data_IF_099316390562
#
_entry.id   IF_099316390562
#
_cell.length_a   1.000
_cell.length_b   1.000
_cell.length_c   1.000
_cell.angle_alpha   90.00
_cell.angle_beta   90.00
_cell.angle_gamma   90.00
#
_symmetry.space_group_name_H-M   'P 1'
#
loop_
_entity.id
_entity.type
_entity.pdbx_description
1 polymer ?
#
# COMPACT_ATOMS: atom_id res chain seq x y z
N UNK A 1 42.42 -4.66 -16.99
CA UNK A 1 41.41 -5.00 -17.55
C UNK A 1 40.37 -4.82 -16.97
N UNK A 2 39.59 -3.19 -17.68
CA UNK A 2 37.94 -2.73 -16.87
C UNK A 2 36.79 -3.76 -17.18
N UNK A 3 36.65 -4.29 -16.22
CA UNK A 3 35.23 -4.96 -16.38
C UNK A 3 34.59 -3.45 -16.79
N UNK A 4 34.04 -3.60 -18.15
CA UNK A 4 32.79 -2.73 -18.66
C UNK A 4 32.21 -3.35 -18.33
N UNK A 5 31.13 -3.12 -16.98
CA UNK A 5 30.27 -3.30 -16.47
C UNK A 5 29.00 -2.71 -17.05
N UNK A 6 28.77 -3.02 -18.20
CA UNK A 6 27.39 -2.79 -18.62
C UNK A 6 26.29 -2.42 -17.85
N UNK A 7 25.56 -1.47 -17.62
CA UNK A 7 24.53 -1.00 -16.73
C UNK A 7 23.33 -2.39 -17.26
N UNK A 8 23.13 -3.16 -15.97
CA UNK A 8 21.70 -4.27 -16.51
C UNK A 8 20.66 -3.57 -16.97
N UNK A 9 20.15 -3.40 -17.62
CA UNK A 9 19.00 -2.46 -17.94
C UNK A 9 17.94 -3.36 -17.23
N UNK A 10 16.45 -2.92 -17.14
CA UNK A 10 15.85 -3.74 -16.37
C UNK A 10 14.90 -4.02 -17.52
N UNK A 11 14.48 -5.18 -17.55
CA UNK A 11 14.00 -5.90 -18.09
C UNK A 11 12.47 -5.18 -18.61
N UNK A 12 11.50 -4.80 -19.79
CA UNK A 12 10.37 -4.45 -20.08
C UNK A 12 9.01 -5.21 -19.03
N UNK A 13 9.55 -6.68 -18.92
CA UNK A 13 8.33 -7.37 -18.37
C UNK A 13 8.55 -6.83 -17.25
N UNK A 14 9.42 -6.33 -16.21
CA UNK A 14 9.67 -6.37 -15.01
C UNK A 14 9.05 -4.82 -14.66
N UNK A 15 8.93 -3.66 -15.52
CA UNK A 15 8.92 -2.44 -15.32
C UNK A 15 6.68 -2.99 -15.84
N UNK A 16 6.49 -3.68 -16.59
CA UNK A 16 5.21 -3.96 -16.73
C UNK A 16 4.57 -4.14 -15.38
N UNK A 17 4.61 -5.49 -14.70
CA UNK A 17 4.76 -5.51 -13.65
C UNK A 17 4.65 -4.85 -12.48
N UNK A 18 5.49 -3.93 -12.44
CA UNK A 18 5.50 -2.78 -11.17
C UNK A 18 4.46 -1.76 -11.77
N UNK A 19 3.87 -1.82 -12.90
CA UNK A 19 2.92 -1.03 -13.47
C UNK A 19 1.61 -1.40 -12.63
N UNK A 20 1.73 -2.99 -12.97
CA UNK A 20 0.27 -3.83 -12.50
C UNK A 20 0.11 -3.88 -10.69
N UNK A 21 1.61 -3.90 -10.00
CA UNK A 21 1.83 -4.33 -8.63
C UNK A 21 0.75 -2.63 -8.28
N UNK A 22 1.47 -1.73 -9.08
CA UNK A 22 1.16 0.22 -8.52
C UNK A 22 -0.90 0.11 -8.25
N UNK A 23 -0.80 -0.29 -9.53
CA UNK A 23 -2.74 -0.40 -9.73
C UNK A 23 -3.63 -1.59 -8.46
N UNK A 24 -2.98 -2.42 -8.53
CA UNK A 24 -2.95 -3.35 -7.33
C UNK A 24 -3.01 -2.24 -6.40
N UNK A 25 -1.77 -1.76 -5.83
CA UNK A 25 -2.09 -1.24 -4.36
C UNK A 25 -2.88 0.07 -4.80
N UNK A 26 -3.21 1.11 -5.49
CA UNK A 26 -3.98 1.93 -5.49
C UNK A 26 -5.46 1.50 -5.40
N UNK A 27 -5.93 0.24 -5.78
CA UNK A 27 -7.26 -0.07 -5.36
C UNK A 27 -7.08 -0.42 -4.28
N UNK A 28 -6.37 -1.38 -3.37
CA UNK A 28 -6.51 -1.69 -1.95
C UNK A 28 -6.41 -0.07 -1.29
N UNK A 29 -5.70 0.76 -1.76
CA UNK A 29 -5.54 2.10 -0.89
C UNK A 29 -7.36 2.66 -1.11
N UNK A 30 -7.98 2.35 -2.33
CA UNK A 30 -9.44 3.20 -2.28
C UNK A 30 -10.54 2.45 -1.00
N UNK A 31 -9.90 0.53 -1.27
CA UNK A 31 -10.75 -0.58 -0.29
C UNK A 31 -10.85 0.01 1.00
N UNK A 32 -9.20 0.44 1.57
CA UNK A 32 -9.08 1.39 2.85
C UNK A 32 -9.59 2.64 3.26
N UNK A 33 -9.97 3.22 1.77
CA UNK A 33 -10.54 4.88 2.02
C UNK A 33 -12.26 4.23 2.86
N UNK A 34 -12.28 3.59 1.33
CA UNK A 34 -13.72 3.31 2.05
C UNK A 34 -14.19 2.59 3.27
N UNK A 35 -13.64 1.26 4.01
CA UNK A 35 -13.38 1.12 5.02
C UNK A 35 -13.21 1.97 6.01
N UNK A 36 -12.38 3.07 5.86
CA UNK A 36 -11.79 3.82 7.27
C UNK A 36 -13.21 4.82 7.53
N UNK A 37 -14.13 4.98 6.19
CA UNK A 37 -15.49 5.82 6.12
C UNK A 37 -16.21 5.25 7.07
N UNK A 38 -16.30 3.81 7.13
CA UNK A 38 -17.35 3.06 7.17
C UNK A 38 -17.20 2.94 8.95
N UNK A 39 -16.30 2.69 9.05
CA UNK A 39 -16.08 2.78 11.15
C UNK A 39 -16.03 3.86 11.56
N UNK A 40 -16.18 4.98 10.83
CA UNK A 40 -16.05 6.35 11.67
C UNK A 40 -17.83 6.51 11.21
N UNK A 41 -18.61 5.67 11.32
CA UNK A 41 -19.57 5.74 11.70
C UNK A 41 -20.54 5.33 12.82
N UNK A 42 -19.36 4.56 13.90
CA UNK A 42 -19.60 4.14 15.17
C UNK A 42 -18.79 5.11 16.20
N UNK A 43 -19.09 5.22 16.97
CA UNK A 43 -18.40 6.60 18.15
C UNK A 43 -16.82 5.36 18.51
N UNK A 44 -17.29 4.32 18.91
CA UNK A 44 -16.03 3.50 19.09
C UNK A 44 -15.45 3.02 18.53
N UNK A 45 -15.30 2.99 16.95
CA UNK A 45 -14.50 2.83 15.94
C UNK A 45 -13.99 4.59 15.49
N UNK A 46 -14.34 5.38 15.72
CA UNK A 46 -14.33 6.42 14.72
C UNK A 46 -12.57 6.54 14.73
N UNK A 47 -11.67 7.05 15.56
CA UNK A 47 -10.32 7.01 15.41
C UNK A 47 -9.80 5.82 14.79
N UNK A 48 -9.84 4.48 14.61
CA UNK A 48 -8.98 3.34 14.26
C UNK A 48 -9.72 3.96 12.32
N UNK A 49 -11.33 4.30 12.30
CA UNK A 49 -11.50 4.88 11.20
C UNK A 49 -10.72 5.71 10.18
N UNK A 50 -10.13 6.65 11.03
CA UNK A 50 -9.99 8.19 10.27
C UNK A 50 -8.53 7.74 10.64
N UNK A 51 -7.65 6.66 10.79
CA UNK A 51 -6.41 6.34 10.68
C UNK A 51 -6.52 5.26 9.62
N UNK A 52 -7.02 4.29 9.21
CA UNK A 52 -7.59 3.41 8.10
C UNK A 52 -7.87 4.12 7.27
N UNK A 53 -8.45 5.28 7.06
CA UNK A 53 -8.74 6.23 5.72
C UNK A 53 -7.82 6.75 5.25
N UNK A 54 -6.77 7.35 6.32
CA UNK A 54 -5.51 8.26 6.21
C UNK A 54 -4.54 7.30 5.29
N UNK A 55 -3.77 5.91 5.94
CA UNK A 55 -3.28 5.42 5.11
C UNK A 55 -3.72 4.68 4.04
N UNK A 56 -5.12 4.59 4.12
CA UNK A 56 -5.55 4.31 2.13
C UNK A 56 -5.32 5.41 1.05
N UNK A 57 -5.25 6.60 1.54
CA UNK A 57 -4.92 7.88 1.21
C UNK A 57 -3.73 7.74 0.79
N UNK A 58 -2.62 7.38 1.70
CA UNK A 58 -1.27 7.63 1.31
C UNK A 58 -0.85 6.49 0.23
N UNK A 59 -1.57 5.17 0.85
CA UNK A 59 -1.52 3.68 -0.27
C UNK A 59 -1.84 4.23 -1.81
N UNK A 60 -2.78 5.02 -1.57
CA UNK A 60 -3.28 5.22 -3.53
C UNK A 60 -2.15 6.71 -3.27
N UNK A 61 -1.54 7.19 -3.12
CA UNK A 61 -0.20 8.46 -3.69
C UNK A 61 0.62 7.34 -3.76
N UNK A 62 1.18 6.93 -2.79
CA UNK A 62 2.44 6.11 -2.86
C UNK A 62 2.33 5.29 -4.50
N UNK A 63 1.27 4.44 -4.92
CA UNK A 63 0.91 3.68 -5.47
C UNK A 63 0.46 5.02 -6.99
N UNK A 64 -0.01 5.74 -7.51
CA UNK A 64 0.01 6.41 -8.51
C UNK A 64 2.00 6.95 -8.95
N UNK A 65 2.33 7.32 -7.79
CA UNK A 65 4.16 7.45 -7.83
C UNK A 65 4.99 6.40 -8.60
N UNK A 66 4.18 5.33 -7.69
CA UNK A 66 4.99 4.20 -8.47
C UNK A 66 4.49 3.35 -9.83
N UNK A 67 3.80 4.14 -10.05
CA UNK A 67 3.40 3.78 -11.70
C UNK A 67 3.79 4.66 -12.38
N UNK A 68 3.86 5.63 -12.16
CA UNK A 68 4.57 7.21 -13.04
C UNK A 68 5.85 6.94 -13.31
N UNK A 69 6.66 6.54 -12.28
CA UNK A 69 8.21 5.70 -12.15
C UNK A 69 7.99 4.61 -13.00
N UNK A 70 7.44 3.55 -12.72
CA UNK A 70 7.12 2.49 -13.48
C UNK A 70 7.05 2.56 -15.23
N UNK A 71 6.18 3.68 -15.65
CA UNK A 71 5.93 4.30 -16.90
C UNK A 71 7.27 4.21 -17.56
N UNK A 72 7.77 5.69 -16.50
CA UNK A 72 9.17 6.28 -17.13
C UNK A 72 10.29 5.25 -17.27
N UNK A 73 10.30 4.32 -16.28
CA UNK A 73 11.19 3.02 -16.69
C UNK A 73 10.87 2.73 -18.16
N UNK A 74 10.16 1.95 -18.17
CA UNK A 74 9.45 1.86 -19.39
C UNK A 74 9.57 2.21 -20.83
N UNK A 75 9.41 3.57 -21.02
CA UNK A 75 9.60 4.56 -21.64
C UNK A 75 11.46 4.55 -21.71
N UNK A 76 12.10 4.63 -20.66
CA UNK A 76 13.21 5.22 -20.78
C UNK A 76 14.13 3.74 -21.26
N UNK A 77 15.75 3.95 -21.30
CA UNK A 77 16.64 3.20 -21.55
C UNK A 77 17.88 3.16 -20.56
N UNK A 78 19.07 2.49 -20.69
CA UNK A 78 19.78 2.39 -19.67
C UNK A 78 19.68 2.55 -18.47
N UNK A 79 21.06 3.41 -17.76
CA UNK A 79 21.26 4.24 -16.78
C UNK A 79 19.42 4.71 -15.72
N UNK A 80 18.98 5.45 -16.88
CA UNK A 80 17.35 6.10 -16.40
C UNK A 80 16.36 5.17 -16.18
N UNK A 81 16.22 4.33 -17.01
CA UNK A 81 15.45 3.17 -16.61
C UNK A 81 15.63 2.56 -15.86
N UNK A 82 16.69 2.37 -15.07
CA UNK A 82 16.96 1.82 -13.67
C UNK A 82 16.86 2.38 -12.45
N UNK A 83 17.43 3.63 -12.85
CA UNK A 83 16.81 4.89 -11.61
C UNK A 83 15.17 5.16 -11.61
N UNK A 84 14.61 4.89 -12.43
CA UNK A 84 13.05 4.77 -12.56
C UNK A 84 12.56 4.02 -12.24
N UNK A 85 12.86 2.47 -12.84
CA UNK A 85 12.45 1.07 -11.89
C UNK A 85 12.78 1.13 -10.53
N UNK A 86 13.72 1.49 -9.34
CA UNK A 86 14.44 1.67 -8.11
C UNK A 86 13.26 2.68 -7.47
N UNK A 87 13.17 3.78 -8.28
CA UNK A 87 12.10 4.54 -7.29
C UNK A 87 10.65 4.46 -7.23
N UNK A 88 10.21 3.54 -8.58
CA UNK A 88 9.33 3.16 -8.56
C UNK A 88 8.98 1.93 -7.26
N UNK A 89 9.67 0.78 -7.26
CA UNK A 89 10.28 -0.33 -6.84
C UNK A 89 9.63 0.46 -4.60
N UNK A 90 10.72 1.58 -4.69
CA UNK A 90 11.00 2.45 -3.27
C UNK A 90 9.00 2.75 -3.17
N UNK A 91 8.46 3.41 -3.83
CA UNK A 91 7.23 3.60 -3.83
C UNK A 91 6.43 2.94 -3.61
N UNK A 92 6.51 1.94 -4.44
CA UNK A 92 5.55 0.69 -3.74
C UNK A 92 6.20 -0.27 -2.95
N UNK A 93 7.14 -0.18 -1.90
CA UNK A 93 7.50 -0.64 -0.56
C UNK A 93 6.36 0.43 0.46
N UNK A 94 7.02 1.77 0.37
CA UNK A 94 5.97 2.53 1.17
C UNK A 94 4.97 2.40 0.59
N UNK A 95 4.28 2.09 -0.28
CA UNK A 95 2.82 2.01 -0.21
C UNK A 95 1.81 0.29 0.46
N UNK A 96 2.68 -0.80 0.68
CA UNK A 96 2.79 -1.70 1.56
C UNK A 96 3.08 -1.35 2.73
N UNK A 97 3.94 -0.41 2.57
CA UNK A 97 4.14 -0.03 4.71
C UNK A 97 3.04 0.51 5.03
N UNK A 98 2.30 1.65 4.38
CA UNK A 98 1.35 2.24 5.07
C UNK A 98 -0.06 1.26 4.83
N UNK A 99 -0.39 0.30 4.03
CA UNK A 99 -0.85 -0.84 4.02
C UNK A 99 -1.33 -1.61 5.19
N UNK A 100 0.10 -1.95 5.51
CA UNK A 100 0.30 -2.84 6.31
C UNK A 100 -0.29 -2.35 7.80
N UNK A 101 0.43 -1.30 8.14
CA UNK A 101 0.02 -0.50 9.18
C UNK A 101 -1.77 -0.16 9.10
N UNK A 102 -2.05 -0.19 8.36
CA UNK A 102 -4.21 0.13 8.41
C UNK A 102 -4.71 -1.45 8.75
N UNK A 103 -4.15 -2.46 8.25
CA UNK A 103 -4.58 -4.08 8.22
C UNK A 103 -4.54 -3.95 10.05
N UNK A 104 -3.03 -3.65 10.34
CA UNK A 104 -3.24 -4.39 11.91
C UNK A 104 -3.58 -3.13 12.69
N UNK A 105 -4.08 -2.04 12.32
CA UNK A 105 -5.42 -1.66 13.30
C UNK A 105 -6.37 -1.66 12.62
N UNK A 106 -7.23 -2.61 11.94
CA UNK A 106 -8.53 -3.20 11.79
C UNK A 106 -8.03 -4.68 12.46
N UNK A 107 -7.15 -5.07 12.28
CA UNK A 107 -6.98 -6.79 13.51
C UNK A 107 -7.21 -6.31 15.00
N UNK A 108 -6.90 -5.25 15.23
CA UNK A 108 -6.48 -4.82 16.58
C UNK A 108 -7.87 -4.35 17.20
N UNK A 109 -8.55 -3.57 16.40
CA UNK A 109 -10.11 -3.15 16.40
C UNK A 109 -11.20 -4.33 16.20
N UNK A 110 -10.70 -5.13 15.51
CA UNK A 110 -11.65 -6.30 15.61
C UNK A 110 -11.39 -7.54 16.69
N UNK A 111 -10.34 -7.19 17.00
CA UNK A 111 -9.74 -8.09 18.07
C UNK A 111 -10.49 -7.85 19.42
N UNK A 112 -10.49 -5.97 19.41
CA UNK A 112 -11.28 -5.80 20.69
C UNK A 112 -13.08 -5.75 20.88
N UNK A 113 -13.29 -5.47 19.32
CA UNK A 113 -14.77 -5.95 19.33
C UNK A 113 -15.15 -7.62 19.91
N UNK A 114 -14.28 -8.56 19.47
CA UNK A 114 -14.40 -10.04 19.88
C UNK A 114 -14.47 -10.21 21.24
N UNK A 115 -13.41 -9.10 22.14
CA UNK A 115 -13.41 -9.40 23.65
C UNK A 115 -14.65 -8.76 24.11
N UNK A 116 -14.80 -7.73 23.37
CA UNK A 116 -16.06 -7.21 24.56
C UNK A 116 -17.16 -7.79 24.25
N UNK A 117 -17.26 -8.74 23.40
CA UNK A 117 -18.40 -9.41 22.74
C UNK A 117 -18.86 -10.86 23.78
N UNK A 118 -17.32 -10.99 23.81
CA UNK A 118 -17.60 -12.42 25.06
C UNK A 118 -17.87 -12.44 26.24
N UNK A 119 -16.83 -10.61 26.74
CA UNK A 119 -17.03 -9.90 28.32
C UNK A 119 -18.47 -10.34 28.28
N UNK A 120 -19.33 -9.72 27.56
CA UNK A 120 -20.72 -9.07 27.91
C UNK A 120 -21.64 -10.37 27.65
N UNK A 121 -21.28 -11.73 26.77
CA UNK A 121 -21.93 -12.82 26.78
C UNK A 121 -21.45 -13.53 28.26
N UNK A 122 -20.75 -13.11 28.92
CA UNK A 122 -20.26 -13.78 30.41
C UNK A 122 -21.15 -13.42 31.57
N UNK A 123 -21.20 -11.81 30.78
CA UNK A 123 -22.24 -11.24 32.36
C UNK A 123 -23.53 -11.43 32.46
N UNK A 124 -23.86 -12.01 31.05
CA UNK A 124 -25.48 -12.81 31.27
C UNK A 124 -26.11 -13.82 31.68
N UNK A 125 -24.94 -14.77 31.86
CA UNK A 125 -25.18 -16.23 32.11
C UNK A 125 -24.73 -16.27 33.52
#
# INVERSE_FOLDING_TARGET
MEENSMPHEVAKERTQLAMEHARLAERHGMQLVERGKTLQQSASSQAAGQFIERQGELVQQHAKNAFELAKTAFESSGEAANQAYEASVEEHSKATEEYTKAIREFAELAQDHIEQSQARIKEVK
#
